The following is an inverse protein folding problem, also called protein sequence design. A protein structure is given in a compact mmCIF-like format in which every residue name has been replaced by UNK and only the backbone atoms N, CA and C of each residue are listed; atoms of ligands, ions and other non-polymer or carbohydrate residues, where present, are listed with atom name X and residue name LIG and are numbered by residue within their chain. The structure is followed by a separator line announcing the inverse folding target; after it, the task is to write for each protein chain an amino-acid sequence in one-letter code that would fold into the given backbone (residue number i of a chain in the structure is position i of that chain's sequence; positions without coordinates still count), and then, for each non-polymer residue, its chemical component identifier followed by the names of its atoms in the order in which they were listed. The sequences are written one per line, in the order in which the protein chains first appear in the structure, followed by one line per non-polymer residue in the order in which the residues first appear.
data_IF_326459398840
#
_entry.id   IF_326459398840
#
_cell.length_a   1.000
_cell.length_b   1.000
_cell.length_c   1.000
_cell.angle_alpha   90.00
_cell.angle_beta   90.00
_cell.angle_gamma   90.00
#
_symmetry.space_group_name_H-M   'P 1'
#
loop_
_entity.id
_entity.type
_entity.pdbx_description
1 polymer ?
#
# COMPACT_ATOMS: atom_id res chain seq x y z
N UNK A 1 49.47 65.70 -3.52
CA UNK A 1 49.38 64.36 -4.65
C UNK A 1 48.24 63.77 -4.79
N UNK A 2 47.37 64.03 -5.17
CA UNK A 2 45.72 63.32 -4.71
C UNK A 2 45.27 62.63 -5.97
N UNK A 3 45.19 61.51 -5.68
CA UNK A 3 44.64 60.07 -6.39
C UNK A 3 43.43 60.19 -6.58
N UNK A 4 42.76 61.08 -7.68
CA UNK A 4 41.28 60.68 -7.34
C UNK A 4 40.49 58.71 -8.08
N UNK A 5 39.76 58.69 -7.28
CA UNK A 5 39.28 57.04 -7.46
C UNK A 5 37.64 57.42 -8.69
N UNK A 6 38.03 56.90 -9.89
CA UNK A 6 37.25 57.07 -10.78
C UNK A 6 36.25 55.46 -10.06
N UNK A 7 34.88 55.72 -9.98
CA UNK A 7 33.83 54.77 -9.92
C UNK A 7 33.62 54.11 -11.27
N UNK A 8 33.58 53.52 -11.75
CA UNK A 8 32.83 52.46 -12.26
C UNK A 8 31.63 52.09 -12.25
N UNK A 9 30.09 52.34 -12.30
CA UNK A 9 28.99 51.89 -12.18
C UNK A 9 28.71 51.30 -13.31
N UNK A 10 28.54 49.75 -13.22
CA UNK A 10 28.15 48.62 -14.17
C UNK A 10 27.16 48.29 -14.13
N UNK A 11 26.48 49.15 -14.70
CA UNK A 11 25.02 49.00 -15.41
C UNK A 11 24.60 46.89 -15.29
N UNK A 12 24.15 46.62 -14.48
CA UNK A 12 23.61 44.83 -14.67
C UNK A 12 22.07 44.98 -15.54
N UNK A 13 22.19 45.10 -16.77
CA UNK A 13 20.66 44.78 -17.58
C UNK A 13 19.98 43.58 -16.94
N UNK A 14 19.12 43.44 -15.99
CA UNK A 14 18.43 42.35 -15.89
C UNK A 14 17.47 41.28 -17.04
N UNK A 15 17.99 41.27 -18.15
CA UNK A 15 17.03 40.40 -18.86
C UNK A 15 16.08 39.37 -18.21
N UNK A 16 15.18 40.06 -17.61
CA UNK A 16 13.90 38.90 -17.49
C UNK A 16 13.42 38.00 -18.53
N UNK A 17 14.04 37.19 -19.17
CA UNK A 17 13.41 35.57 -19.87
C UNK A 17 12.19 35.60 -19.40
N UNK A 18 11.13 36.36 -19.79
CA UNK A 18 9.87 35.49 -19.30
C UNK A 18 10.14 34.10 -20.14
N UNK A 19 10.01 33.22 -19.35
CA UNK A 19 9.53 31.60 -19.42
C UNK A 19 8.53 31.84 -19.55
N UNK A 20 7.60 31.50 -20.48
CA UNK A 20 6.50 30.85 -21.08
C UNK A 20 6.34 30.19 -20.15
N UNK A 21 5.34 29.97 -19.07
CA UNK A 21 5.10 28.60 -18.01
C UNK A 21 4.02 28.31 -19.51
N UNK A 22 4.58 26.67 -20.11
CA UNK A 22 4.05 26.13 -20.88
C UNK A 22 2.51 25.61 -19.78
N UNK A 23 1.60 26.21 -20.25
CA UNK A 23 0.43 26.03 -19.57
C UNK A 23 0.26 24.40 -19.62
N UNK A 24 0.65 23.60 -18.66
CA UNK A 24 0.33 22.11 -18.41
C UNK A 24 -1.32 21.85 -18.10
N UNK A 25 -1.86 22.40 -18.28
CA UNK A 25 -3.54 22.34 -18.96
C UNK A 25 -4.21 21.54 -19.78
N UNK A 26 -3.57 20.51 -20.00
CA UNK A 26 -4.46 19.02 -20.62
C UNK A 26 -4.48 17.95 -19.67
N UNK A 27 -4.20 18.51 -18.48
CA UNK A 27 -4.79 17.30 -17.53
C UNK A 27 -6.06 17.52 -17.10
N UNK A 28 -6.85 16.23 -17.28
CA UNK A 28 -8.22 16.17 -16.76
C UNK A 28 -8.34 16.13 -14.92
N UNK A 29 -9.35 16.55 -14.85
CA UNK A 29 -10.01 16.07 -13.57
C UNK A 29 -8.42 15.46 -12.55
N UNK A 30 -8.06 15.87 -11.39
CA UNK A 30 -7.25 14.96 -10.64
C UNK A 30 -7.69 13.60 -10.72
N UNK A 31 -6.82 12.78 -11.12
CA UNK A 31 -6.90 11.27 -11.03
C UNK A 31 -6.66 10.99 -9.85
N UNK A 32 -8.01 10.37 -9.41
CA UNK A 32 -7.96 9.60 -8.22
C UNK A 32 -6.85 8.74 -7.88
N UNK A 33 -6.38 9.10 -6.72
CA UNK A 33 -5.05 7.91 -6.32
C UNK A 33 -5.83 6.50 -6.55
N UNK A 34 -5.18 5.43 -7.39
CA UNK A 34 -5.38 4.15 -7.59
C UNK A 34 -5.73 3.65 -5.79
N UNK A 35 -7.00 3.16 -5.44
CA UNK A 35 -6.99 2.26 -4.19
C UNK A 35 -6.62 1.42 -4.07
N UNK A 36 -5.69 1.14 -3.49
CA UNK A 36 -4.67 -0.12 -2.51
C UNK A 36 -5.55 -0.34 -1.95
N UNK A 37 -5.64 -1.91 -1.68
CA UNK A 37 -6.79 -2.83 -0.55
C UNK A 37 -5.81 -4.05 -0.39
N UNK A 38 -5.81 -4.77 0.67
CA UNK A 38 -5.55 -5.79 1.08
C UNK A 38 -6.64 -6.43 2.21
N UNK A 39 -6.83 -7.97 1.82
CA UNK A 39 -6.29 -8.42 0.81
C UNK A 39 -6.95 -8.77 -0.20
N UNK A 40 -6.19 -9.38 -1.46
CA UNK A 40 -7.06 -9.08 -3.11
C UNK A 40 -8.12 -10.09 -3.21
N UNK A 41 -8.79 -9.93 -4.55
CA UNK A 41 -10.32 -11.15 -4.09
C UNK A 41 -9.77 -12.17 -4.44
N UNK A 42 -10.44 -12.58 -3.99
CA UNK A 42 -10.35 -14.27 -3.40
C UNK A 42 -9.56 -14.95 -2.64
N UNK A 43 -9.12 -14.38 -1.68
CA UNK A 43 -7.69 -14.63 -0.55
C UNK A 43 -8.31 -15.42 0.03
N UNK A 44 -7.63 -16.10 0.90
CA UNK A 44 -7.74 -16.33 2.53
C UNK A 44 -7.12 -16.22 3.31
N UNK A 45 -7.09 -15.97 4.50
CA UNK A 45 -6.92 -14.69 5.53
C UNK A 45 -7.45 -15.65 6.61
N UNK A 46 -6.44 -15.92 7.77
CA UNK A 46 -7.17 -16.02 9.33
C UNK A 46 -7.97 -15.64 9.71
N UNK A 47 -8.48 -16.57 10.97
CA UNK A 47 -9.15 -15.46 11.61
C UNK A 47 -9.13 -14.34 12.77
N UNK A 48 -7.87 -14.79 12.96
CA UNK A 48 -6.99 -13.74 13.57
C UNK A 48 -6.31 -12.55 13.25
N UNK A 49 -6.70 -12.77 11.79
CA UNK A 49 -6.07 -11.20 11.06
C UNK A 49 -6.22 -9.94 11.71
N UNK A 50 -5.17 -9.26 11.64
CA UNK A 50 -4.80 -8.34 12.55
C UNK A 50 -5.50 -6.93 12.07
N UNK A 51 -5.63 -7.49 10.38
CA UNK A 51 -5.97 -5.61 10.16
C UNK A 51 -6.24 -5.95 9.05
N UNK A 52 -7.06 -4.64 7.90
CA UNK A 52 -6.56 -4.72 6.37
C UNK A 52 -6.35 -3.02 5.90
N UNK A 53 -4.91 -3.10 5.85
CA UNK A 53 -4.40 -2.19 5.07
C UNK A 53 -5.45 -2.15 3.28
N UNK A 54 -5.52 -0.59 3.43
CA UNK A 54 -5.75 0.00 2.52
C UNK A 54 -5.56 1.94 2.50
N UNK A 55 -5.30 2.16 0.77
CA UNK A 55 -5.49 3.76 0.81
C UNK A 55 -6.44 4.02 0.23
N UNK A 56 -7.53 5.35 0.62
CA UNK A 56 -8.63 5.62 0.25
C UNK A 56 -9.06 6.88 0.97
N UNK A 57 -9.73 8.15 0.15
CA UNK A 57 -10.45 8.94 0.88
C UNK A 57 -11.51 8.86 1.69
N UNK A 58 -12.20 7.82 1.28
CA UNK A 58 -13.22 7.01 1.44
C UNK A 58 -13.21 5.93 2.74
N UNK A 59 -14.56 5.43 3.79
CA UNK A 59 -13.69 4.62 4.94
C UNK A 59 -14.15 3.54 4.13
N UNK A 60 -13.22 2.27 4.56
CA UNK A 60 -13.28 1.11 3.99
C UNK A 60 -14.37 0.26 5.19
N UNK A 61 -15.74 -1.03 4.64
CA UNK A 61 -16.35 -1.30 5.35
C UNK A 61 -16.23 -2.63 5.54
N UNK A 62 -16.54 -3.55 6.03
CA UNK A 62 -16.03 -4.85 6.31
C UNK A 62 -17.66 -5.44 6.89
N UNK A 63 -17.33 -6.52 5.79
CA UNK A 63 -19.39 -7.41 6.03
C UNK A 63 -18.86 -9.07 6.03
N UNK A 64 -19.61 -9.42 6.91
CA UNK A 64 -19.48 -11.28 7.00
C UNK A 64 -20.20 -11.17 5.91
N UNK A 65 -20.24 -12.83 6.22
CA UNK A 65 -21.24 -13.59 4.75
C UNK A 65 -22.31 -14.07 4.51
N UNK A 66 -23.11 -13.80 5.87
CA UNK A 66 -24.28 -13.22 5.99
C UNK A 66 -24.88 -11.32 5.94
N UNK A 67 -23.81 -10.85 5.02
CA UNK A 67 -23.89 -9.39 4.59
C UNK A 67 -24.38 -8.65 6.05
N UNK A 68 -24.19 -9.14 7.28
CA UNK A 68 -24.13 -8.42 8.26
C UNK A 68 -22.58 -7.36 8.32
N UNK A 69 -22.92 -6.37 8.99
CA UNK A 69 -21.80 -5.54 9.40
C UNK A 69 -20.39 -5.81 10.21
N UNK A 70 -19.17 -6.17 9.94
CA UNK A 70 -18.91 -6.74 11.29
C UNK A 70 -17.78 -4.77 11.97
N UNK A 71 -17.93 -5.48 13.30
CA UNK A 71 -17.34 -3.95 13.87
C UNK A 71 -15.82 -3.94 13.81
N UNK A 72 -15.47 -3.09 13.64
CA UNK A 72 -14.06 -2.38 12.90
C UNK A 72 -13.64 -1.18 13.75
N UNK A 73 -12.37 -0.63 13.63
CA UNK A 73 -11.64 0.26 13.99
C UNK A 73 -10.99 0.51 13.08
N UNK A 74 -10.95 2.16 12.90
CA UNK A 74 -9.93 2.60 11.64
C UNK A 74 -8.49 3.10 12.62
N UNK A 75 -7.38 2.71 11.95
CA UNK A 75 -6.41 3.24 12.63
C UNK A 75 -4.99 3.52 11.57
N UNK A 76 -4.54 5.06 11.57
CA UNK A 76 -3.36 5.45 10.68
C UNK A 76 -2.60 4.43 10.80
N UNK A 77 -1.87 4.14 9.37
CA UNK A 77 -1.10 3.16 9.34
C UNK A 77 -0.05 3.59 7.86
N UNK A 78 0.93 4.26 7.69
CA UNK A 78 2.05 4.57 7.20
C UNK A 78 1.81 6.22 6.33
N UNK A 79 1.76 5.37 5.13
CA UNK A 79 0.94 6.14 4.00
C UNK A 79 -0.48 6.06 4.38
N UNK A 80 -1.36 5.39 4.43
CA UNK A 80 -2.92 4.78 4.51
C UNK A 80 -3.32 4.45 6.02
N UNK A 81 -4.04 3.88 5.71
CA UNK A 81 -5.24 3.39 6.94
C UNK A 81 -5.46 2.08 7.37
N UNK A 82 -5.91 1.23 8.27
CA UNK A 82 -5.98 -0.19 8.94
C UNK A 82 -7.14 -0.32 9.70
N UNK A 83 -7.85 -1.38 8.40
CA UNK A 83 -9.56 -1.47 9.33
C UNK A 83 -9.17 -2.82 10.35
N UNK A 84 -8.80 -2.50 11.41
CA UNK A 84 -8.87 -3.35 12.55
C UNK A 84 -10.19 -4.20 12.97
N UNK A 85 -10.65 -5.35 13.00
CA UNK A 85 -11.87 -6.11 13.49
C UNK A 85 -11.29 -5.51 15.29
N UNK A 86 -12.70 -5.70 15.58
CA UNK A 86 -12.75 -5.49 16.85
C UNK A 86 -12.51 -6.87 17.80
N UNK A 87 -12.80 -7.84 17.07
CA UNK A 87 -13.26 -9.58 17.18
C UNK A 87 -12.35 -10.13 16.56
N UNK A 88 -12.22 -11.49 16.64
CA UNK A 88 -11.77 -12.47 15.77
C UNK A 88 -12.85 -12.28 14.83
N UNK A 89 -12.11 -12.81 13.55
CA UNK A 89 -13.34 -12.93 12.49
C UNK A 89 -13.79 -14.35 12.15
N UNK A 90 -15.22 -14.41 11.89
CA UNK A 90 -16.02 -15.62 11.42
C UNK A 90 -15.98 -16.18 10.65
N UNK A 91 -15.59 -17.66 10.70
CA UNK A 91 -15.09 -18.64 9.28
C UNK A 91 -15.79 -18.23 8.52
N UNK A 92 -15.72 -18.42 6.95
CA UNK A 92 -16.41 -18.64 5.89
C UNK A 92 -16.00 -17.15 4.74
N UNK A 93 -16.86 -16.64 4.36
CA UNK A 93 -16.85 -15.51 2.99
C UNK A 93 -17.21 -14.35 3.77
N UNK A 94 -16.36 -13.24 3.60
CA UNK A 94 -16.45 -11.89 3.98
C UNK A 94 -16.07 -11.14 2.92
N UNK A 95 -16.50 -9.62 2.68
CA UNK A 95 -16.58 -9.03 1.64
C UNK A 95 -16.00 -7.26 2.39
N UNK A 96 -15.39 -6.77 1.63
CA UNK A 96 -14.86 -5.12 1.61
C UNK A 96 -15.53 -4.57 0.96
N UNK A 97 -16.02 -3.17 1.17
CA UNK A 97 -16.92 -2.70 0.65
C UNK A 97 -16.02 -0.82 0.68
N UNK A 98 -15.74 -0.58 -0.77
CA UNK A 98 -15.08 0.42 -0.74
C UNK A 98 -15.20 1.31 -1.89
N UNK A 99 -14.74 2.80 -2.18
CA UNK A 99 -15.16 3.61 -3.26
C UNK A 99 -13.68 4.23 -3.26
N UNK A 100 -13.88 4.03 -4.49
CA UNK A 100 -12.04 4.82 -5.10
C UNK A 100 -11.79 6.42 -5.36
N UNK A 101 -13.07 6.77 -5.02
CA UNK A 101 -13.19 8.31 -4.77
C UNK A 101 -14.23 8.73 -4.08
N UNK A 102 -14.46 10.11 -4.22
CA UNK A 102 -15.54 11.04 -2.98
C UNK A 102 -16.72 10.31 -4.26
N UNK A 103 -17.89 9.91 -4.21
CA UNK A 103 -18.94 10.01 -4.99
C UNK A 103 -19.11 9.28 -6.13
N UNK A 104 -17.89 8.12 -6.08
CA UNK A 104 -17.88 7.16 -6.73
C UNK A 104 -18.45 5.91 -6.84
N UNK A 105 -19.12 5.71 -7.37
CA UNK A 105 -19.83 3.91 -7.26
C UNK A 105 -19.17 3.01 -6.35
N UNK A 106 -19.48 2.35 -5.24
CA UNK A 106 -18.48 1.53 -4.57
C UNK A 106 -18.30 0.31 -5.07
N UNK A 107 -16.79 -0.13 -4.73
CA UNK A 107 -16.62 -1.49 -5.42
C UNK A 107 -16.42 -2.55 -4.25
N UNK A 108 -16.71 -3.72 -4.56
CA UNK A 108 -16.34 -5.08 -3.62
C UNK A 108 -15.25 -5.55 -3.91
N UNK A 109 -14.41 -6.64 -2.68
CA UNK A 109 -14.01 -7.32 -2.83
C UNK A 109 -14.37 -8.70 -1.88
N UNK A 110 -13.90 -9.50 -2.12
CA UNK A 110 -14.70 -11.01 -1.70
C UNK A 110 -13.08 -11.58 -1.12
N UNK A 111 -13.01 -12.08 0.23
CA UNK A 111 -11.99 -13.30 0.72
C UNK A 111 -12.81 -14.58 1.83
N UNK A 112 -12.15 -15.27 1.88
CA UNK A 112 -12.25 -16.43 3.02
C UNK A 112 -11.61 -15.96 4.06
N UNK A 113 -12.24 -16.09 5.40
CA UNK A 113 -11.76 -16.41 6.72
C UNK A 113 -11.46 -17.59 6.31
N UNK A 114 -10.13 -18.38 7.51
CA UNK A 114 -9.81 -19.84 7.47
C UNK A 114 -9.63 -19.74 8.89
N UNK A 115 -9.48 -20.59 9.82
CA UNK A 115 -8.88 -21.35 10.82
C UNK A 115 -7.61 -20.12 11.68
N UNK A 116 -7.95 -19.49 12.38
CA UNK A 116 -6.81 -18.71 13.36
C UNK A 116 -5.41 -19.57 13.19
N UNK A 117 -4.52 -18.90 12.44
CA UNK A 117 -2.91 -19.16 12.76
C UNK A 117 -2.05 -18.49 13.59
N UNK A 118 -0.71 -19.18 13.99
CA UNK A 118 0.57 -18.49 14.53
C UNK A 118 0.58 -17.50 13.75
N UNK A 119 1.07 -16.29 14.50
CA UNK A 119 1.65 -15.10 14.05
C UNK A 119 3.20 -15.72 13.71
N UNK A 120 3.51 -15.70 12.37
CA UNK A 120 5.14 -15.46 11.72
C UNK A 120 6.19 -15.04 12.63
N UNK A 121 7.57 -16.16 13.21
CA UNK A 121 8.46 -15.37 13.84
C UNK A 121 9.35 -14.53 12.67
N UNK A 122 9.40 -14.92 11.76
CA UNK A 122 10.16 -15.25 10.07
C UNK A 122 9.27 -15.05 9.21
N UNK A 123 10.30 -13.71 8.47
CA UNK A 123 9.47 -13.61 7.13
C UNK A 123 9.37 -14.27 6.23
N UNK A 124 10.79 -14.91 5.86
CA UNK A 124 11.30 -16.03 4.58
C UNK A 124 12.57 -15.43 4.00
N UNK A 125 13.05 -15.96 3.38
CA UNK A 125 14.37 -15.58 2.27
C UNK A 125 14.25 -14.69 1.48
N UNK A 126 15.37 -13.54 1.33
CA UNK A 126 14.91 -12.62 -0.23
C UNK A 126 16.57 -13.49 -1.23
N UNK A 127 16.08 -13.58 -2.35
CA UNK A 127 16.67 -14.34 -3.26
C UNK A 127 17.26 -13.08 -4.54
N UNK A 128 18.29 -12.77 -5.50
CA UNK A 128 18.38 -11.59 -6.42
C UNK A 128 18.98 -12.40 -7.38
N UNK A 129 18.09 -12.34 -8.97
CA UNK A 129 18.86 -12.18 -9.44
C UNK A 129 19.36 -10.96 -10.63
N UNK A 130 20.52 -10.82 -11.13
CA UNK A 130 21.01 -10.02 -11.29
C UNK A 130 21.56 -9.64 -13.10
N UNK A 131 21.46 -8.43 -13.83
CA UNK A 131 21.51 -8.72 -15.39
C UNK A 131 21.02 -7.56 -15.71
N UNK A 132 21.20 -7.41 -17.18
CA UNK A 132 20.50 -6.33 -18.16
C UNK A 132 19.27 -6.19 -18.65
N UNK A 133 18.27 -5.49 -18.31
CA UNK A 133 16.98 -5.90 -19.06
C UNK A 133 16.29 -4.68 -19.17
N UNK A 134 15.48 -4.42 -20.25
CA UNK A 134 14.93 -3.19 -20.78
C UNK A 134 14.49 -2.70 -19.72
N UNK A 135 14.00 -1.77 -19.31
CA UNK A 135 13.17 -1.35 -18.09
C UNK A 135 12.94 0.40 -18.73
N UNK A 136 10.92 0.44 -18.81
CA UNK A 136 10.46 1.76 -18.64
C UNK A 136 10.46 2.69 -17.49
N UNK A 137 10.94 3.46 -17.98
CA UNK A 137 11.63 4.71 -16.44
C UNK A 137 9.72 5.82 -16.79
N UNK A 138 9.94 6.87 -15.99
CA UNK A 138 8.93 8.10 -16.03
C UNK A 138 9.98 9.34 -16.82
N UNK A 139 9.40 9.75 -17.74
CA UNK A 139 10.07 11.03 -18.13
C UNK A 139 9.55 12.28 -17.32
N UNK A 140 10.21 13.18 -18.09
CA UNK A 140 9.77 14.29 -16.37
C UNK A 140 8.64 14.70 -17.45
N UNK A 141 7.95 14.88 -18.25
CA UNK A 141 6.78 15.35 -18.76
C UNK A 141 5.35 13.96 -17.58
N UNK A 142 5.79 13.67 -17.38
CA UNK A 142 5.08 12.44 -16.69
C UNK A 142 3.84 11.37 -16.88
N UNK A 143 3.57 12.01 -18.18
CA UNK A 143 2.37 11.25 -19.15
C UNK A 143 3.20 10.42 -20.29
N UNK A 144 4.55 10.43 -20.01
CA UNK A 144 5.36 9.19 -21.10
C UNK A 144 6.30 8.11 -19.99
N UNK A 145 6.22 7.28 -21.15
CA UNK A 145 7.84 6.41 -20.29
C UNK A 145 8.55 6.34 -21.57
N UNK A 146 10.02 6.15 -21.04
CA UNK A 146 11.01 5.50 -22.27
C UNK A 146 11.75 4.35 -21.79
N UNK A 147 11.34 3.26 -22.47
CA UNK A 147 12.37 2.12 -22.70
C UNK A 147 14.25 2.48 -22.54
N UNK A 148 14.34 2.24 -21.45
CA UNK A 148 15.79 2.19 -21.08
C UNK A 148 16.48 0.74 -20.94
N UNK A 149 17.76 0.57 -21.66
CA UNK A 149 18.61 -0.72 -20.79
C UNK A 149 19.08 0.05 -19.63
N UNK A 150 19.09 -1.27 -18.94
CA UNK A 150 19.72 -0.88 -16.87
C UNK A 150 20.06 -2.67 -16.66
N UNK A 151 21.14 -1.99 -15.71
CA UNK A 151 21.23 -3.29 -15.05
C UNK A 151 20.48 -3.20 -13.57
N UNK A 152 20.33 -4.64 -13.53
CA UNK A 152 18.61 -4.97 -12.76
C UNK A 152 19.12 -6.00 -11.81
N UNK A 153 18.32 -5.70 -10.45
CA UNK A 153 18.62 -6.64 -9.41
C UNK A 153 16.51 -7.23 -9.52
N UNK A 154 16.45 -8.37 -9.82
CA UNK A 154 15.35 -8.95 -10.06
C UNK A 154 15.21 -9.42 -8.43
N UNK A 155 14.45 -9.14 -7.36
CA UNK A 155 14.27 -9.19 -6.10
C UNK A 155 13.12 -10.36 -5.98
N UNK A 156 13.17 -11.64 -5.35
CA UNK A 156 12.46 -12.85 -5.21
C UNK A 156 12.40 -13.09 -3.54
N UNK A 157 11.18 -13.14 -2.74
CA UNK A 157 11.10 -13.29 -1.47
C UNK A 157 10.38 -15.09 -1.61
N UNK A 158 11.07 -15.84 -0.43
CA UNK A 158 10.90 -16.79 -0.30
C UNK A 158 10.39 -16.79 0.53
N UNK A 159 8.61 -16.92 0.67
CA UNK A 159 7.96 -16.55 2.12
C UNK A 159 7.98 -17.98 3.26
N UNK A 160 8.28 -17.88 4.74
CA UNK A 160 8.18 -18.37 5.03
C UNK A 160 6.81 -19.36 5.37
N UNK A 161 6.86 -21.20 5.49
CA UNK A 161 5.46 -21.32 6.46
C UNK A 161 4.71 -20.59 6.92
N UNK A 162 4.99 -20.21 8.19
CA UNK A 162 4.33 -19.54 8.96
C UNK A 162 4.01 -18.41 8.19
N UNK A 163 4.75 -17.72 7.37
CA UNK A 163 4.24 -16.30 6.82
C UNK A 163 2.95 -16.68 6.10
N UNK A 164 3.11 -17.77 5.43
CA UNK A 164 2.27 -17.69 4.11
C UNK A 164 0.27 -17.82 4.07
N UNK A 165 0.41 -18.22 5.66
CA UNK A 165 -1.50 -17.85 6.07
C UNK A 165 -1.65 -16.40 5.72
N UNK A 166 -0.79 -15.47 6.07
CA UNK A 166 -0.88 -13.97 6.34
C UNK A 166 -0.32 -13.56 4.91
N UNK A 167 0.21 -13.89 4.04
CA UNK A 167 0.42 -13.27 2.86
C UNK A 167 -0.11 -12.10 1.67
N UNK A 168 -1.36 -12.67 2.09
CA UNK A 168 -2.04 -11.02 1.32
C UNK A 168 -2.68 -9.98 2.38
N UNK A 169 -2.30 -10.40 3.62
CA UNK A 169 -2.00 -8.87 4.70
C UNK A 169 -0.76 -8.18 5.01
N UNK A 170 0.64 -8.90 4.10
CA UNK A 170 1.56 -8.22 4.21
C UNK A 170 1.86 -7.03 3.33
N UNK A 171 2.47 -6.29 4.52
CA UNK A 171 2.79 -4.92 3.05
C UNK A 171 4.27 -5.07 3.62
N UNK A 172 4.86 -4.91 1.94
CA UNK A 172 6.10 -4.91 1.97
C UNK A 172 6.81 -4.23 2.23
N UNK A 173 8.05 -3.55 2.73
CA UNK A 173 8.96 -2.55 2.38
C UNK A 173 10.32 -2.35 1.91
N UNK A 174 10.77 -2.03 0.93
CA UNK A 174 11.74 -2.07 0.22
C UNK A 174 13.23 -1.05 0.53
N UNK A 175 14.09 -1.10 1.21
CA UNK A 175 15.06 -0.16 1.04
C UNK A 175 16.14 -0.20 0.09
N UNK A 176 17.10 0.75 -0.91
CA UNK A 176 18.03 0.38 -1.40
C UNK A 176 19.27 1.49 -0.20
N UNK A 177 20.40 0.43 0.19
CA UNK A 177 21.34 1.36 1.10
C UNK A 177 20.88 2.34 1.87
N UNK A 178 19.93 1.64 2.76
CA UNK A 178 19.17 2.93 3.54
C UNK A 178 18.11 3.58 3.21
N UNK A 179 17.78 3.80 2.18
CA UNK A 179 16.80 4.40 1.34
C UNK A 179 15.90 4.28 0.98
N UNK A 180 14.09 4.57 1.05
CA UNK A 180 13.29 3.75 0.72
C UNK A 180 13.18 3.33 -0.99
N UNK A 181 13.08 2.42 -1.53
CA UNK A 181 12.57 2.64 -2.80
C UNK A 181 11.41 1.96 -3.04
N UNK A 182 10.57 2.83 -4.26
CA UNK A 182 9.71 3.25 -4.85
C UNK A 182 9.97 3.50 -6.19
N UNK A 183 10.03 2.51 -6.99
CA UNK A 183 10.53 1.39 -8.30
C UNK A 183 9.35 1.95 -8.99
N UNK A 184 9.63 2.07 -10.55
CA UNK A 184 8.78 2.26 -11.58
C UNK A 184 7.70 0.98 -11.80
N UNK A 185 7.66 0.00 -11.38
CA UNK A 185 6.73 -0.73 -11.22
C UNK A 185 5.56 -1.02 -9.64
N UNK A 186 6.45 -0.15 -8.70
CA UNK A 186 5.82 0.13 -6.95
C UNK A 186 4.52 0.59 -7.47
N UNK A 187 5.03 1.58 -8.48
CA UNK A 187 3.20 2.13 -8.59
C UNK A 187 2.02 2.45 -9.32
N UNK A 188 2.33 1.06 -10.13
CA UNK A 188 1.00 0.88 -10.97
C UNK A 188 0.29 -0.77 -11.21
N UNK A 189 1.33 -1.20 -10.07
CA UNK A 189 0.78 -2.61 -9.75
C UNK A 189 0.37 -3.14 -8.82
N UNK A 190 -0.35 -4.39 -8.76
CA UNK A 190 -0.99 -4.68 -7.01
C UNK A 190 0.52 -5.34 -7.06
N UNK A 191 0.78 -5.77 -5.47
CA UNK A 191 1.71 -6.47 -4.68
C UNK A 191 0.54 -7.47 -4.44
N UNK A 192 0.69 -8.36 -5.56
CA UNK A 192 -0.70 -8.91 -5.90
C UNK A 192 -0.36 -10.24 -7.22
N UNK A 193 0.43 -10.65 -7.29
CA UNK A 193 -0.06 -12.08 -8.06
C UNK A 193 0.20 -12.87 -6.18
N UNK A 194 -0.55 -14.10 -5.96
CA UNK A 194 -1.27 -14.08 -4.72
C UNK A 194 0.32 -15.28 -4.02
N UNK A 195 1.60 -14.87 -4.58
CA UNK A 195 2.48 -15.81 -4.26
C UNK A 195 4.04 -14.84 -3.54
N UNK A 196 3.75 -13.99 -2.99
CA UNK A 196 4.23 -12.49 -2.17
C UNK A 196 5.13 -11.81 -3.15
N UNK A 197 5.53 -10.78 -3.02
CA UNK A 197 6.37 -9.66 -3.60
C UNK A 197 6.43 -10.10 -5.10
N UNK A 198 5.63 -9.46 -5.93
CA UNK A 198 5.38 -9.37 -7.59
C UNK A 198 6.97 -8.55 -7.84
N UNK A 199 7.57 -9.49 -8.45
CA UNK A 199 9.38 -9.62 -9.13
C UNK A 199 9.50 -8.15 -8.42
N UNK A 200 10.10 -7.28 -7.64
CA UNK A 200 10.55 -6.12 -7.34
C UNK A 200 11.59 -6.12 -7.93
N UNK A 201 12.37 -5.05 -8.57
CA UNK A 201 13.20 -4.81 -9.21
C UNK A 201 14.00 -3.20 -9.02
N UNK A 202 15.31 -3.47 -8.38
CA UNK A 202 16.13 -2.46 -8.10
C UNK A 202 16.99 -2.31 -9.42
N UNK A 203 17.13 -1.38 -10.15
CA UNK A 203 17.93 -0.91 -10.54
C UNK A 203 18.81 0.49 -10.96
N UNK A 204 19.68 0.59 -12.17
CA UNK A 204 20.61 1.78 -12.74
C UNK A 204 20.31 2.06 -13.85
N UNK A 205 20.19 2.89 -14.82
CA UNK A 205 20.05 2.92 -16.03
C UNK A 205 21.28 3.00 -16.96
N UNK A 206 21.88 2.34 -17.55
CA UNK A 206 22.78 1.99 -18.11
C UNK A 206 23.00 3.03 -19.38
N UNK A 207 24.30 4.02 -19.13
CA UNK A 207 25.00 4.74 -19.89
C UNK A 207 24.20 6.30 -20.20
N UNK A 208 24.49 6.85 -20.78
CA UNK A 208 23.91 8.31 -20.58
C UNK A 208 22.38 8.74 -20.57
N UNK A 209 21.33 8.72 -19.74
CA UNK A 209 19.98 8.48 -19.38
C UNK A 209 19.77 9.95 -20.47
N UNK A 210 18.72 9.92 -21.53
CA UNK A 210 17.92 10.97 -22.17
C UNK A 210 17.74 12.57 -21.04
N UNK A 211 18.06 13.67 -21.03
CA UNK A 211 18.05 14.84 -20.08
C UNK A 211 16.31 14.81 -19.45
N UNK A 212 15.84 14.35 -20.09
CA UNK A 212 14.48 13.78 -19.85
C UNK A 212 14.10 12.64 -18.61
N UNK A 213 14.39 11.95 -18.67
CA UNK A 213 14.70 11.08 -17.55
C UNK A 213 14.01 11.74 -15.98
N UNK A 214 13.62 11.21 -15.04
CA UNK A 214 13.24 11.69 -13.69
C UNK A 214 13.42 10.14 -12.87
N UNK A 215 13.35 9.05 -13.48
CA UNK A 215 13.98 7.84 -12.72
C UNK A 215 15.23 7.23 -13.09
N UNK A 216 16.08 8.00 -12.55
CA UNK A 216 17.40 7.22 -12.77
C UNK A 216 17.73 5.62 -12.25
N UNK A 217 16.96 5.75 -10.93
CA UNK A 217 17.26 4.31 -9.81
C UNK A 217 18.75 4.53 -9.28
N UNK A 218 18.97 3.51 -8.77
CA UNK A 218 20.39 3.88 -7.59
C UNK A 218 21.43 3.71 -8.76
N UNK A 219 22.95 4.08 -8.02
CA UNK A 219 23.67 4.12 -8.72
C UNK A 219 24.64 2.78 -9.61
N UNK A 220 25.46 2.47 -10.60
CA UNK A 220 25.72 1.93 -10.74
C UNK A 220 26.90 0.96 -9.33
N UNK A 221 26.82 -0.62 -9.34
CA UNK A 221 28.47 -1.15 -8.37
C UNK A 221 27.49 -2.05 -7.39
N UNK A 222 28.16 -2.05 -6.16
CA UNK A 222 27.38 -2.92 -5.39
C UNK A 222 25.95 -1.86 -3.99
N UNK A 223 25.63 -2.57 -3.99
CA UNK A 223 24.15 -1.98 -3.08
C UNK A 223 23.76 -2.96 -2.02
N UNK A 224 23.21 -2.41 -0.75
CA UNK A 224 22.95 -3.38 0.11
C UNK A 224 21.40 -2.97 -0.41
N UNK A 225 20.28 -4.29 -0.49
CA UNK A 225 19.06 -3.99 -0.40
C UNK A 225 18.27 -4.82 0.92
N UNK A 226 17.30 -3.77 1.62
CA UNK A 226 17.02 -4.91 2.60
C UNK A 226 15.28 -4.50 2.50
N UNK A 227 14.55 -5.77 2.80
CA UNK A 227 13.15 -5.89 2.20
C UNK A 227 12.38 -6.37 4.17
N UNK A 228 11.54 -5.65 4.31
CA UNK A 228 10.69 -5.83 5.51
C UNK A 228 9.61 -6.08 5.21
N UNK A 229 9.16 -6.88 5.78
CA UNK A 229 7.53 -7.79 6.08
C UNK A 229 7.31 -6.96 7.17
N UNK A 230 6.07 -6.13 7.14
CA UNK A 230 5.09 -6.03 8.33
C UNK A 230 3.57 -6.09 8.18
N UNK A 231 3.24 -7.13 9.24
CA UNK A 231 1.89 -7.44 9.28
C UNK A 231 1.51 -6.55 10.77
N UNK A 232 0.19 -6.20 10.42
CA UNK A 232 -0.02 -5.19 10.96
C UNK A 232 -0.16 -5.90 12.81
N UNK A 233 -0.07 -5.00 13.89
CA UNK A 233 -1.04 -5.48 15.16
C UNK A 233 -0.15 -6.96 15.67
N UNK A 234 1.14 -7.57 14.90
CA UNK A 234 1.53 -8.44 15.21
C UNK A 234 3.27 -8.22 15.41
N UNK A 235 4.14 -9.24 16.03
CA UNK A 235 5.40 -8.75 16.46
C UNK A 235 6.05 -8.24 14.74
N UNK A 236 7.08 -7.56 15.41
CA UNK A 236 7.80 -7.04 13.81
C UNK A 236 8.81 -7.99 13.17
N UNK A 237 8.55 -8.18 12.35
CA UNK A 237 9.34 -9.71 11.64
C UNK A 237 10.44 -9.09 11.50
N UNK A 238 11.77 -10.22 11.63
CA UNK A 238 13.18 -9.27 11.29
C UNK A 238 13.12 -8.82 9.42
N UNK A 239 13.82 -8.76 9.17
CA UNK A 239 14.34 -8.13 8.38
C UNK A 239 14.67 -8.82 7.61
N UNK A 240 15.09 -8.97 6.03
CA UNK A 240 15.70 -9.70 4.96
C UNK A 240 16.66 -9.02 4.19
N UNK A 241 18.03 -8.87 4.05
CA UNK A 241 19.10 -8.17 3.54
C UNK A 241 19.63 -9.12 2.36
N UNK A 242 19.91 -8.52 1.10
CA UNK A 242 21.15 -9.22 0.44
C UNK A 242 21.60 -7.94 -0.12
N UNK A 243 23.34 -8.51 -0.48
CA UNK A 243 23.85 -7.50 -1.42
C UNK A 243 23.93 -7.95 -2.89
N UNK A 244 23.29 -6.90 -3.88
CA UNK A 244 23.72 -6.87 -5.30
C UNK A 244 24.28 -6.27 -6.28
N UNK A 245 25.09 -6.96 -6.96
CA UNK A 245 26.07 -6.01 -7.68
C UNK A 245 25.51 -5.40 -9.21
N UNK A 246 24.88 -3.91 -9.05
CA UNK A 246 24.43 -3.33 -10.31
C UNK A 246 25.35 -2.89 -11.55
N UNK A 247 25.38 -3.80 -12.38
CA UNK A 247 26.47 -3.87 -13.94
C UNK A 247 26.00 -3.60 -15.09
N UNK A 248 26.27 -2.84 -15.99
CA UNK A 248 25.75 -2.69 -17.06
C UNK A 248 26.36 -3.90 -18.12
N UNK A 249 27.58 -4.68 -17.75
CA UNK A 249 27.98 -5.49 -18.71
C UNK A 249 27.70 -6.81 -18.04
N UNK A 250 26.41 -7.38 -17.69
CA UNK A 250 26.34 -8.56 -16.86
C UNK A 250 25.46 -8.73 -18.20
N UNK A 251 25.07 -10.51 -18.20
CA UNK A 251 24.28 -11.30 -18.97
C UNK A 251 22.59 -10.40 -19.22
N UNK A 252 22.39 -10.36 -20.17
CA UNK A 252 20.90 -9.93 -20.45
C UNK A 252 19.66 -10.68 -20.02
N UNK A 253 19.13 -10.32 -18.88
CA UNK A 253 17.72 -10.54 -18.40
C UNK A 253 16.80 -10.90 -19.29
N UNK A 254 16.21 -11.84 -20.39
CA UNK A 254 14.88 -11.31 -20.94
C UNK A 254 13.64 -11.50 -19.60
N UNK A 255 13.01 -10.03 -19.38
CA UNK A 255 11.64 -9.84 -18.31
C UNK A 255 10.63 -11.03 -18.76
N UNK A 256 10.47 -11.44 -20.03
CA UNK A 256 9.62 -11.98 -20.45
C UNK A 256 9.64 -13.69 -20.25
N UNK A 257 10.44 -13.85 -19.71
CA UNK A 257 10.53 -15.18 -18.59
C UNK A 257 10.20 -14.98 -17.70
N UNK A 258 8.87 -14.94 -17.51
CA UNK A 258 7.70 -14.97 -16.35
C UNK A 258 8.31 -15.84 -15.44
N UNK A 259 8.88 -15.66 -14.38
CA UNK A 259 9.61 -16.42 -13.61
C UNK A 259 8.28 -17.33 -13.19
N UNK A 260 8.11 -18.44 -13.41
CA UNK A 260 7.22 -19.27 -13.27
C UNK A 260 7.48 -19.50 -11.41
N UNK A 261 6.51 -18.99 -10.78
CA UNK A 261 6.56 -18.96 -9.51
C UNK A 261 7.15 -20.54 -9.15
N UNK A 262 8.35 -20.54 -8.24
CA UNK A 262 8.56 -21.79 -7.77
C UNK A 262 6.94 -22.39 -7.76
N UNK A 263 6.89 -24.05 -7.88
CA UNK A 263 5.42 -24.33 -7.58
C UNK A 263 5.48 -24.43 -6.32
N UNK A 264 4.73 -23.27 -5.19
CA UNK A 264 4.32 -23.15 -3.99
C UNK A 264 4.59 -24.61 -3.58
N UNK A 265 5.26 -25.43 -2.89
CA UNK A 265 5.18 -26.06 -2.41
C UNK A 265 3.55 -26.97 -2.14
N UNK A 266 2.99 -27.74 -2.91
CA UNK A 266 1.83 -28.28 -2.68
C UNK A 266 1.79 -28.46 -0.71
N UNK A 267 0.60 -27.49 -0.98
CA UNK A 267 0.03 -27.33 0.84
C UNK A 267 0.36 -28.54 1.35
N UNK A 268 1.40 -28.89 2.19
CA UNK A 268 1.60 -29.49 3.02
C UNK A 268 0.24 -30.51 3.63
N UNK A 269 0.10 -31.82 2.88
CA UNK A 269 -0.79 -32.36 3.01
C UNK A 269 -1.49 -32.68 4.41
N UNK A 270 -2.83 -31.73 4.44
CA UNK A 270 -3.01 -31.78 6.13
C UNK A 270 -2.61 -32.60 7.04
N UNK A 271 -2.02 -32.30 8.36
CA UNK A 271 -1.57 -32.92 9.01
C UNK A 271 -2.96 -34.10 9.13
N UNK A 272 -2.54 -35.25 9.73
CA UNK A 272 -3.19 -36.73 9.70
C UNK A 272 -4.66 -36.25 10.62
N UNK A 273 -5.89 -35.53 10.15
CA UNK A 273 -6.93 -35.52 11.54
C UNK A 273 -6.07 -35.92 12.49
N UNK A 274 -5.82 -35.38 13.64
CA UNK A 274 -6.03 -35.45 15.05
C UNK A 274 -7.29 -36.55 15.32
N UNK A 275 -7.41 -37.80 15.42
CA UNK A 275 -8.40 -38.90 16.00
C UNK A 275 -9.53 -38.01 16.35
N UNK A 276 -10.33 -38.07 16.29
CA UNK A 276 -11.48 -37.18 17.21
C UNK A 276 -11.39 -38.10 18.76
N UNK A 277 -11.47 -37.34 19.63
CA UNK A 277 -11.40 -37.75 21.00
C UNK A 277 -12.72 -38.78 21.10
N UNK A 278 -12.48 -39.70 21.95
CA UNK A 278 -13.73 -40.68 21.42
C UNK A 278 -14.74 -39.84 22.48
N UNK A 279 -16.19 -40.08 21.44
CA UNK A 279 -17.28 -39.27 21.91
C UNK A 279 -17.73 -39.53 23.83
N UNK A 280 -17.36 -38.33 24.15
CA UNK A 280 -18.27 -38.72 25.43
C UNK A 280 -19.56 -39.26 25.64
N UNK A 281 -19.71 -40.33 26.19
CA UNK A 281 -21.23 -40.82 26.12
C UNK A 281 -22.36 -39.55 26.43
N UNK A 282 -23.39 -39.31 26.15
CA UNK A 282 -24.46 -38.51 26.39
C UNK A 282 -24.61 -39.11 27.52
N UNK A 283 -24.90 -38.04 28.71
CA UNK A 283 -25.21 -37.92 29.83
C UNK A 283 -26.72 -37.75 29.28
N UNK A 284 -27.91 -39.20 29.73
CA UNK A 284 -29.39 -38.47 29.26
C UNK A 284 -29.84 -37.40 29.89
N UNK A 285 -30.42 -36.59 29.07
CA UNK A 285 -30.63 -35.09 29.67
C UNK A 285 -32.31 -35.60 30.47
N UNK A 286 -32.24 -35.04 32.00
CA UNK A 286 -33.32 -34.72 33.00
C UNK A 286 -34.50 -34.46 31.84
N UNK A 287 -35.55 -34.87 31.98
CA UNK A 287 -36.96 -34.09 31.61
C UNK A 287 -36.77 -32.55 32.34
N UNK A 288 -36.93 -31.49 30.99
CA UNK A 288 -37.65 -30.45 31.83
C UNK A 288 -39.07 -30.42 31.57
N UNK A 289 -39.82 -29.98 32.69
CA UNK A 289 -41.00 -29.55 33.50
C UNK A 289 -41.43 -28.55 32.24
N UNK A 290 -42.76 -28.72 31.45
CA UNK A 290 -43.47 -27.71 30.85
C UNK A 290 -43.92 -26.70 31.71
N UNK A 291 -43.48 -25.62 30.59
CA UNK A 291 -44.48 -23.96 31.36
C UNK A 291 -45.39 -23.68 30.16
N UNK A 292 -46.32 -23.30 30.41
CA UNK A 292 -47.19 -23.02 29.12
C UNK A 292 -46.99 -21.08 28.92
N UNK A 293 -47.75 -20.91 27.74
CA UNK A 293 -48.69 -20.21 27.05
C UNK A 293 -48.59 -18.59 27.03
N UNK A 294 -48.83 -17.86 26.03
CA UNK A 294 -49.48 -16.45 25.72
C UNK A 294 -48.28 -15.63 25.46
N UNK A 295 -48.41 -15.00 24.69
CA UNK A 295 -49.82 -14.28 23.63
C UNK A 295 -49.01 -13.16 22.79
N UNK A 296 -50.39 -13.39 21.46
CA UNK A 296 -49.99 -12.13 20.84
C UNK A 296 -50.34 -10.67 21.13
N UNK A 297 -49.27 -10.34 20.29
CA UNK A 297 -49.55 -8.14 20.55
C UNK A 297 -49.27 -7.46 19.56
N UNK A 298 -50.38 -7.27 18.56
CA UNK A 298 -50.19 -6.76 17.60
C UNK A 298 -50.58 -4.88 17.82
N UNK A 299 -49.68 -4.22 17.37
CA UNK A 299 -49.42 -2.68 17.02
C UNK A 299 -49.20 -2.36 15.89
N UNK A 300 -50.23 -1.57 15.22
CA UNK A 300 -50.63 -1.22 13.87
C UNK A 300 -50.46 0.39 14.13
N UNK A 301 -49.89 1.52 14.34
CA UNK A 301 -50.17 2.63 13.90
C UNK A 301 -48.93 3.46 12.56
N UNK A 302 -49.03 3.78 11.85
CA UNK A 302 -49.59 5.31 11.27
C UNK A 302 -48.92 6.55 11.49
N UNK A 303 -48.93 6.89 10.40
CA UNK A 303 -48.33 8.74 10.68
C UNK A 303 -46.92 9.03 10.54
N UNK A 304 -46.58 10.06 9.60
CA UNK A 304 -46.98 10.88 8.52
C UNK A 304 -45.33 11.45 8.00
N UNK A 305 -45.73 11.84 7.01
CA UNK A 305 -45.01 13.64 6.26
C UNK A 305 -43.77 13.69 6.22
N UNK A 306 -42.71 13.58 5.50
CA UNK A 306 -41.34 14.32 5.17
C UNK A 306 -41.73 15.18 4.47
N UNK A 307 -41.27 16.76 4.85
CA UNK A 307 -41.47 17.51 3.62
C UNK A 307 -40.42 17.68 3.30
N UNK A 308 -40.10 18.27 1.66
CA UNK A 308 -38.52 18.33 1.21
C UNK A 308 -38.55 19.90 1.60
N UNK A 309 -37.72 20.18 2.48
CA UNK A 309 -37.55 21.63 2.97
C UNK A 309 -36.09 22.28 2.07
N UNK A 310 -36.44 22.94 0.95
CA UNK A 310 -34.94 23.35 0.74
C UNK A 310 -34.48 24.49 1.52
N UNK A 311 -33.30 24.80 1.51
CA UNK A 311 -32.70 25.77 2.28
C UNK A 311 -30.89 25.74 2.02
N UNK A 312 -30.67 26.49 0.97
CA UNK A 312 -29.41 27.46 0.44
C UNK A 312 -29.24 28.20 2.01
N UNK A 313 -27.43 27.21 2.02
CA UNK A 313 -26.71 27.80 3.02
C UNK A 313 -25.35 28.90 2.06
N UNK A 314 -25.04 30.10 2.31
CA UNK A 314 -23.99 30.36 1.71
C UNK A 314 -22.83 30.28 2.30
N UNK A 315 -21.73 30.23 1.65
CA UNK A 315 -20.07 29.61 2.41
C UNK A 315 -19.72 30.72 2.42
N UNK A 316 -19.26 31.39 3.72
CA UNK A 316 -18.31 32.32 4.12
C UNK A 316 -16.98 32.51 3.59
N UNK A 317 -16.20 32.99 2.69
CA UNK A 317 -15.01 33.05 2.49
C UNK A 317 -13.94 32.74 3.75
N UNK A 318 -12.91 32.16 3.75
CA UNK A 318 -11.76 32.12 4.65
C UNK A 318 -11.11 33.03 4.31
N UNK A 319 -10.95 34.44 4.84
CA UNK A 319 -9.95 35.29 4.94
C UNK A 319 -8.75 34.35 5.85
N UNK A 320 -7.46 34.54 5.26
CA UNK A 320 -6.18 33.61 6.36
C UNK A 320 -5.30 34.92 5.83
N UNK A 321 -5.05 35.60 7.07
CA UNK A 321 -4.05 36.82 6.82
C UNK A 321 -2.64 36.23 7.14
N UNK A 322 -1.92 37.42 6.65
CA UNK A 322 -0.83 37.49 7.01
C UNK A 322 0.21 37.66 7.76
N UNK A 323 1.28 36.73 8.14
CA UNK A 323 2.07 36.43 9.02
C UNK A 323 3.35 36.00 9.21
N UNK A 324 4.10 36.26 8.25
CA UNK A 324 5.61 35.43 8.50
C UNK A 324 6.58 36.69 7.71
N UNK A 325 6.89 37.51 8.41
CA UNK A 325 7.80 38.64 7.90
C UNK A 325 8.07 39.04 9.42
N UNK A 326 8.83 38.73 10.57
CA UNK A 326 9.47 39.35 11.55
C UNK A 326 10.40 38.72 12.35
N UNK A 327 11.08 37.21 11.78
CA UNK A 327 11.97 36.38 12.61
C UNK A 327 13.58 36.90 11.76
N UNK A 328 14.00 37.26 11.00
CA UNK A 328 15.49 37.39 10.59
C UNK A 328 16.08 38.76 10.97
N UNK A 329 15.82 39.27 12.07
CA UNK A 329 16.15 40.75 12.84
C UNK A 329 17.02 41.04 14.06
N UNK A 330 17.40 39.84 14.54
CA UNK A 330 17.89 39.57 15.75
C UNK A 330 18.68 38.65 15.96
N UNK A 331 20.11 38.58 14.62
CA UNK A 331 21.12 37.76 15.60
C UNK A 331 22.10 38.83 14.49
N UNK A 332 22.82 40.05 15.09
CA UNK A 332 23.44 40.53 14.73
C UNK A 332 24.16 41.69 16.20
N UNK A 333 24.84 40.86 16.87
CA UNK A 333 25.67 41.36 18.01
C UNK A 333 26.46 40.51 18.72
N UNK A 334 27.32 40.06 18.55
CA UNK A 334 28.65 39.56 19.47
C UNK A 334 29.66 38.37 18.76
N UNK A 335 30.30 39.67 18.32
CA UNK A 335 31.78 39.32 18.07
C UNK A 335 32.55 40.25 17.22
#
# INVERSE_FOLDING_TARGET
MAIAFRRCVVAAAACFVAVAEHDAAACGPPACPATRLLPEDGASVPANAPGFFYVSTEPLELFDGAGARVATREEPFGSGNLLVPERELALGAHTLRYATCAGSPRESRSFRVTAAAPFPAVAGELRATTGVASVDVATRSGSCTETVDAATAQLTVVASAELAPFLSLVRWQVEVDGASWIGPTSLAGPIGDAAGLGALTVFSVCGDAGADIVQHGTTLGKHRVRVTATLTAAPALPPMDIDVDLSCSGPRITTGGGVTAPAMPAPAAPAPAVPAAPAVPAVPAAPSAAAPGSSSGSSSGSDEGCTVGVLGAATPAPAFVALLVAALGVLRRRR
#
